data_IF_571369943843
#
_entry.id   IF_571369943843
#
_cell.length_a   1.000
_cell.length_b   1.000
_cell.length_c   1.000
_cell.angle_alpha   90.00
_cell.angle_beta   90.00
_cell.angle_gamma   90.00
#
_symmetry.space_group_name_H-M   'P 1'
#
loop_
_entity.id
_entity.type
_entity.pdbx_description
1 polymer ?
#
# COMPACT_ATOMS: atom_id res chain seq x y z
N UNK A 1 4.75 20.37 -12.63
CA UNK A 1 4.90 18.99 -12.97
C UNK A 1 3.85 18.35 -12.90
N UNK A 2 3.39 18.10 -13.89
CA UNK A 2 2.19 17.38 -14.23
C UNK A 2 2.96 15.78 -14.15
N UNK A 3 1.51 14.87 -13.20
CA UNK A 3 2.18 13.25 -13.19
C UNK A 3 0.34 13.43 -14.02
N UNK A 4 1.08 11.79 -14.52
CA UNK A 4 -0.38 11.52 -15.57
C UNK A 4 -1.39 10.77 -14.33
N UNK A 5 -2.98 10.12 -14.59
CA UNK A 5 -3.63 9.71 -13.80
C UNK A 5 -3.60 8.37 -14.25
N UNK A 6 -2.97 7.65 -12.85
CA UNK A 6 -2.71 6.48 -13.01
C UNK A 6 -4.19 6.00 -13.22
N UNK A 7 -3.60 4.69 -14.15
CA UNK A 7 -4.92 3.75 -14.43
C UNK A 7 -6.04 3.11 -13.38
N UNK A 8 -7.00 2.84 -13.58
CA UNK A 8 -7.65 2.00 -12.21
C UNK A 8 -7.16 0.63 -11.88
N UNK A 9 -6.99 -0.08 -13.29
CA UNK A 9 -6.64 -1.28 -13.35
C UNK A 9 -5.05 -1.58 -13.26
N UNK A 10 -4.39 -0.40 -12.69
CA UNK A 10 -3.05 -0.55 -12.30
C UNK A 10 -2.92 -1.56 -11.38
N UNK A 11 -2.43 -2.60 -11.36
CA UNK A 11 -1.79 -3.26 -9.87
C UNK A 11 -1.60 -2.37 -8.56
N UNK A 12 -2.31 -2.92 -7.43
CA UNK A 12 -1.79 -1.59 -6.24
C UNK A 12 -0.65 -1.73 -5.71
N UNK A 13 0.13 -2.92 -6.12
CA UNK A 13 1.57 -2.51 -5.32
C UNK A 13 2.30 -1.60 -6.73
N UNK A 14 1.89 -1.56 -7.52
CA UNK A 14 2.58 -0.50 -8.45
C UNK A 14 1.85 0.68 -8.96
N UNK A 15 0.72 0.95 -8.37
CA UNK A 15 0.05 2.57 -8.07
C UNK A 15 0.99 2.89 -7.13
N UNK A 16 0.97 2.00 -6.21
CA UNK A 16 1.83 1.83 -4.07
C UNK A 16 2.85 3.01 -4.73
N UNK A 17 3.59 2.25 -5.09
CA UNK A 17 5.28 2.59 -5.89
C UNK A 17 5.17 3.58 -6.31
N UNK A 18 4.37 3.97 -7.54
CA UNK A 18 4.26 5.38 -8.26
C UNK A 18 4.24 6.29 -7.65
N UNK A 19 2.91 6.61 -6.76
CA UNK A 19 2.76 7.34 -5.69
C UNK A 19 3.88 7.85 -5.09
N UNK A 20 4.87 6.57 -4.21
CA UNK A 20 5.95 7.19 -3.32
C UNK A 20 7.02 7.83 -3.91
N UNK A 21 7.28 7.21 -5.11
CA UNK A 21 8.40 8.07 -5.96
C UNK A 21 7.65 9.13 -6.24
N UNK A 22 6.57 9.57 -6.13
CA UNK A 22 6.05 10.88 -6.81
C UNK A 22 5.51 11.35 -5.19
N UNK A 23 6.17 11.40 -3.91
CA UNK A 23 6.08 12.25 -2.89
C UNK A 23 6.13 13.34 -3.09
N UNK A 24 5.28 14.30 -2.40
CA UNK A 24 5.91 15.71 -2.81
C UNK A 24 6.98 16.61 -1.78
N UNK A 25 7.15 15.59 -0.92
CA UNK A 25 8.77 15.44 0.28
C UNK A 25 9.67 14.90 -0.27
N UNK A 26 10.77 15.07 -0.52
CA UNK A 26 11.74 14.00 -1.05
C UNK A 26 12.01 13.20 -0.34
N UNK A 27 12.32 13.75 1.11
CA UNK A 27 12.46 12.55 2.18
C UNK A 27 11.40 11.66 2.62
N UNK A 28 10.30 11.15 1.89
CA UNK A 28 9.39 10.45 1.75
C UNK A 28 9.27 9.59 0.36
N UNK A 29 10.10 10.00 -0.49
CA UNK A 29 10.61 8.92 -1.76
C UNK A 29 11.26 7.61 -0.79
N UNK A 30 11.06 6.23 -1.86
CA UNK A 30 11.78 5.43 -1.37
C UNK A 30 13.41 5.23 -2.43
N UNK A 31 14.54 4.65 -1.50
CA UNK A 31 14.79 4.58 -1.95
C UNK A 31 15.35 3.28 -3.19
N UNK A 32 16.49 3.56 -4.33
CA UNK A 32 16.40 2.74 -5.29
C UNK A 32 16.73 1.13 -4.83
N UNK A 33 16.99 1.14 -3.45
CA UNK A 33 17.33 -0.25 -3.45
C UNK A 33 15.99 -0.88 -3.02
N UNK A 34 15.00 -0.16 -1.95
CA UNK A 34 13.64 -0.08 -1.17
C UNK A 34 12.61 -0.94 -3.17
N UNK A 35 12.54 -0.16 -3.93
CA UNK A 35 12.05 -0.11 -5.08
C UNK A 35 12.22 -1.74 -5.46
N UNK A 36 13.32 -1.68 -6.11
CA UNK A 36 13.97 -3.03 -6.23
C UNK A 36 13.69 -4.29 -5.45
N UNK A 37 13.93 -4.20 -4.36
CA UNK A 37 13.04 -5.45 -2.96
C UNK A 37 11.87 -5.61 -3.32
N UNK A 38 10.31 -4.29 -3.59
CA UNK A 38 9.37 -4.77 -3.78
C UNK A 38 9.20 -5.17 -5.43
N UNK A 39 10.01 -4.88 -6.35
CA UNK A 39 9.99 -5.45 -8.18
C UNK A 39 10.25 -7.18 -7.68
N UNK A 40 11.37 -7.40 -6.98
CA UNK A 40 12.08 -8.47 -7.02
C UNK A 40 10.80 -9.70 -6.71
N UNK A 41 10.12 -8.80 -5.04
CA UNK A 41 9.41 -9.79 -4.52
C UNK A 41 7.57 -9.93 -5.51
N UNK A 42 7.48 -8.81 -6.41
CA UNK A 42 6.27 -8.86 -7.17
C UNK A 42 6.73 -9.90 -7.92
N UNK A 43 7.80 -9.83 -9.04
CA UNK A 43 7.92 -11.11 -10.10
C UNK A 43 8.07 -12.35 -9.22
N UNK A 44 8.30 -12.82 -8.12
CA UNK A 44 8.45 -13.87 -7.29
C UNK A 44 6.93 -14.35 -7.09
N UNK A 45 6.26 -13.40 -6.76
CA UNK A 45 4.34 -13.66 -6.88
C UNK A 45 3.58 -14.14 -7.94
N UNK A 46 4.23 -12.91 -9.02
CA UNK A 46 3.89 -13.60 -10.25
C UNK A 46 4.77 -14.96 -10.56
N UNK A 47 5.41 -15.13 -10.73
CA UNK A 47 6.20 -15.93 -10.95
C UNK A 47 5.37 -18.06 -10.30
N UNK A 48 5.03 -17.93 -8.88
CA UNK A 48 4.72 -18.72 -8.15
C UNK A 48 3.09 -19.02 -8.34
N UNK A 49 2.13 -17.93 -8.47
CA UNK A 49 0.71 -17.96 -7.98
C UNK A 49 0.11 -17.44 -9.48
N UNK A 50 0.75 -16.55 -10.23
CA UNK A 50 -0.26 -16.06 -11.34
C UNK A 50 -0.77 -14.79 -10.67
N UNK A 51 -0.57 -14.79 -9.27
CA UNK A 51 -1.06 -13.48 -8.78
C UNK A 51 -0.35 -12.52 -8.44
N UNK A 52 -1.45 -11.49 -8.76
CA UNK A 52 -1.01 -10.07 -8.26
C UNK A 52 -0.90 -9.66 -6.73
N UNK A 53 -0.53 -10.44 -5.63
CA UNK A 53 -0.43 -10.49 -4.39
C UNK A 53 1.03 -9.99 -3.87
N UNK A 54 0.86 -8.85 -3.16
CA UNK A 54 2.18 -8.80 -2.58
C UNK A 54 2.13 -9.39 -1.29
N UNK A 55 3.04 -11.16 -1.36
CA UNK A 55 2.62 -12.24 -0.60
C UNK A 55 3.53 -10.98 1.37
N UNK A 56 2.64 -11.45 2.21
CA UNK A 56 3.28 -11.57 3.37
C UNK A 56 3.99 -13.14 3.79
N UNK A 57 5.18 -12.74 3.68
CA UNK A 57 6.04 -12.33 4.46
C UNK A 57 7.41 -12.97 4.54
N UNK A 58 8.37 -12.54 4.91
CA UNK A 58 10.14 -12.76 4.28
C UNK A 58 10.69 -12.27 5.53
N UNK A 59 11.18 -12.72 7.02
CA UNK A 59 11.83 -11.71 7.93
C UNK A 59 12.56 -12.61 7.93
N UNK A 60 13.87 -11.62 7.63
CA UNK A 60 15.17 -11.62 8.16
C UNK A 60 16.23 -10.70 8.12
N UNK A 61 16.32 -10.14 9.30
CA UNK A 61 16.73 -8.99 9.57
C UNK A 61 18.16 -8.52 9.12
N UNK A 62 18.64 -7.18 9.18
CA UNK A 62 18.72 -6.32 10.05
C UNK A 62 18.75 -5.01 9.63
N UNK A 63 18.52 -4.20 8.68
CA UNK A 63 18.61 -2.64 8.02
C UNK A 63 16.76 -2.67 7.36
N UNK A 64 15.97 -3.86 7.57
CA UNK A 64 14.99 -4.27 6.80
C UNK A 64 13.82 -3.55 7.19
N UNK A 65 13.45 -3.22 8.62
CA UNK A 65 12.84 -2.94 9.74
C UNK A 65 11.62 -1.54 8.75
N UNK A 66 12.67 -0.51 8.08
CA UNK A 66 12.10 0.87 6.90
C UNK A 66 11.04 -0.21 6.22
N UNK A 67 11.36 -1.41 5.75
CA UNK A 67 11.20 -1.55 4.28
C UNK A 67 10.06 -2.62 4.63
N UNK A 68 9.84 -3.08 5.70
CA UNK A 68 8.61 -4.56 5.72
C UNK A 68 7.36 -3.14 6.07
N UNK A 69 7.72 -2.24 7.22
CA UNK A 69 6.89 -1.16 8.00
C UNK A 69 6.35 -0.18 6.37
N UNK A 70 7.02 0.17 5.19
CA UNK A 70 6.90 0.36 3.88
C UNK A 70 6.28 -0.46 3.39
N UNK A 71 6.22 -1.41 3.09
CA UNK A 71 5.34 -2.74 2.17
C UNK A 71 4.61 -3.04 2.79
N UNK A 72 4.10 -2.86 4.02
CA UNK A 72 2.78 -3.44 4.88
C UNK A 72 2.30 -1.89 4.69
N UNK A 73 2.73 -1.10 4.70
CA UNK A 73 2.10 1.04 4.58
C UNK A 73 1.39 0.69 3.19
N UNK A 74 2.25 -0.49 2.27
CA UNK A 74 1.86 -0.09 0.88
C UNK A 74 0.36 -0.90 0.68
N UNK A 75 0.30 -1.94 1.54
CA UNK A 75 -0.61 -2.63 1.31
C UNK A 75 -1.52 -2.11 2.50
N UNK A 76 -1.45 -1.19 3.39
CA UNK A 76 -3.18 -0.57 4.06
C UNK A 76 -3.82 0.37 3.65
N UNK A 77 -2.92 0.65 2.17
CA UNK A 77 -4.06 1.77 1.48
C UNK A 77 -4.93 0.95 0.62
N UNK A 78 -5.35 -0.13 0.64
CA UNK A 78 -6.33 -0.91 0.56
C UNK A 78 -7.41 -1.06 1.24
N UNK A 79 -7.92 -0.41 2.35
CA UNK A 79 -9.10 -0.82 3.12
C UNK A 79 -10.25 0.49 3.40
N UNK A 80 -10.36 1.40 2.29
CA UNK A 80 -11.19 2.22 2.47
C UNK A 80 -11.99 2.29 1.19
N UNK A 81 -12.60 1.42 0.45
CA UNK A 81 -13.07 1.66 -0.94
C UNK A 81 -14.09 0.68 -1.25
N UNK A 82 -14.49 -0.25 0.38
CA UNK A 82 -15.90 -0.56 0.06
C UNK A 82 -16.41 -1.61 1.97
N UNK A 83 -16.96 -0.37 2.61
CA UNK A 83 -17.66 -1.00 3.14
C UNK A 83 -18.80 0.34 3.98
N UNK A 84 -20.13 0.29 3.96
CA UNK A 84 -21.24 0.72 4.69
C UNK A 84 -20.56 2.39 5.84
N UNK A 85 -21.52 2.97 5.25
CA UNK A 85 -21.76 4.79 6.15
C UNK A 85 -21.55 4.01 7.47
N UNK A 86 -21.65 4.83 8.42
CA UNK A 86 -21.23 4.80 9.96
C UNK A 86 -22.67 5.15 10.18
N UNK A 87 -23.47 4.53 10.75
CA UNK A 87 -24.89 4.88 11.69
C UNK A 87 -24.34 6.37 13.10
N UNK A 88 -25.02 7.39 12.61
CA UNK A 88 -24.81 8.47 13.07
C UNK A 88 -25.45 8.33 14.66
N UNK A 89 -25.61 8.50 16.03
CA UNK A 89 -25.83 8.17 17.26
C UNK A 89 -27.36 9.31 17.42
N UNK A 90 -28.31 8.32 17.69
CA UNK A 90 -29.79 9.24 17.49
C UNK A 90 -29.25 9.54 19.17
N UNK A 91 -30.46 10.47 19.30
CA UNK A 91 -30.48 10.94 20.69
C UNK A 91 -31.41 9.91 21.31
N UNK A 92 -31.31 9.41 22.88
CA UNK A 92 -31.87 8.43 23.55
C UNK A 92 -33.12 9.19 24.01
N UNK A 93 -34.14 8.76 23.85
CA UNK A 93 -35.43 9.28 24.74
C UNK A 93 -35.38 9.53 26.56
N UNK A 94 -35.51 10.22 27.06
CA UNK A 94 -35.75 10.75 28.36
C UNK A 94 -37.16 9.81 28.62
N UNK A 95 -37.18 9.19 29.34
CA UNK A 95 -38.49 8.58 29.79
C UNK A 95 -38.48 9.65 31.51
N UNK A 96 -39.36 10.12 31.95
CA UNK A 96 -39.39 10.81 32.77
C UNK A 96 -39.28 10.22 34.21
#
# INVERSE_FOLDING_TARGET
>A
NLRPIIPVDCPPVLRAVIEQCWAMHPEKRPDFWQIVKVFEKFESSLALDGTLKLVRDSTCSDHKKGLRNWIQKLSSVHSEELSTPMPMPMPKPKFS
#
